data_IF_848336972647
#
_entry.id   IF_848336972647
#
_cell.length_a   1.000
_cell.length_b   1.000
_cell.length_c   1.000
_cell.angle_alpha   90.00
_cell.angle_beta   90.00
_cell.angle_gamma   90.00
#
_symmetry.space_group_name_H-M   'P 1'
#
loop_
_entity.id
_entity.type
_entity.pdbx_description
1 polymer ?
#
# COMPACT_ATOMS: atom_id res chain seq x y z
N UNK A 1 -16.13 13.17 0.46
CA UNK A 1 -15.13 13.35 0.43
C UNK A 1 -14.20 14.55 0.27
N UNK A 2 -14.08 15.02 -0.82
CA UNK A 2 -13.94 16.36 -1.53
C UNK A 2 -14.16 17.42 -0.53
N UNK A 3 -15.59 17.23 -0.05
CA UNK A 3 -16.00 18.77 1.04
C UNK A 3 -15.25 18.77 1.95
N UNK A 4 -14.91 17.26 2.55
CA UNK A 4 -14.53 17.09 3.98
C UNK A 4 -12.83 17.86 3.69
N UNK A 5 -12.15 17.62 2.79
CA UNK A 5 -10.89 17.94 2.29
C UNK A 5 -10.81 19.33 2.36
N UNK A 6 -11.85 19.67 1.53
CA UNK A 6 -11.80 21.39 1.77
C UNK A 6 -12.09 22.05 3.13
N UNK A 7 -12.92 21.42 3.75
CA UNK A 7 -13.10 21.95 5.13
C UNK A 7 -11.66 21.64 6.07
N UNK A 8 -10.62 20.57 6.13
CA UNK A 8 -9.79 20.59 6.45
C UNK A 8 -8.82 21.80 6.04
N UNK A 9 -8.82 21.77 5.00
CA UNK A 9 -7.08 23.14 4.72
C UNK A 9 -8.40 23.88 5.22
N UNK A 10 -9.05 24.72 4.99
CA UNK A 10 -9.90 26.29 5.02
C UNK A 10 -10.76 26.54 6.13
N UNK A 11 -11.22 25.50 6.83
CA UNK A 11 -12.15 25.40 8.05
C UNK A 11 -11.35 25.01 9.40
N UNK A 12 -11.25 23.77 9.55
CA UNK A 12 -10.80 22.75 10.54
C UNK A 12 -10.94 21.49 10.36
N UNK A 13 -10.33 20.96 11.61
CA UNK A 13 -10.07 19.43 11.92
C UNK A 13 -11.99 18.87 11.48
N UNK A 14 -11.87 17.74 10.61
CA UNK A 14 -12.70 17.04 10.97
C UNK A 14 -12.98 15.92 11.57
N UNK A 15 -14.02 15.84 12.85
CA UNK A 15 -14.04 14.78 13.54
C UNK A 15 -14.41 13.40 12.78
N UNK A 16 -13.13 12.62 13.52
CA UNK A 16 -12.79 11.42 13.27
C UNK A 16 -14.20 10.26 13.08
N UNK A 17 -15.22 10.29 13.91
CA UNK A 17 -16.50 9.28 13.33
C UNK A 17 -17.10 9.55 11.58
N UNK A 18 -16.78 10.70 10.86
CA UNK A 18 -16.64 11.03 10.12
C UNK A 18 -16.04 10.25 8.72
N UNK A 19 -14.88 10.40 9.42
CA UNK A 19 -13.81 9.21 8.74
C UNK A 19 -13.90 7.74 8.87
N UNK A 20 -14.76 7.74 9.79
CA UNK A 20 -15.03 5.90 10.19
C UNK A 20 -16.01 5.59 9.25
N UNK A 21 -17.50 6.71 8.98
CA UNK A 21 -18.39 7.14 8.16
C UNK A 21 -17.87 6.28 6.59
N UNK A 22 -16.86 7.11 6.38
CA UNK A 22 -16.53 7.11 5.01
C UNK A 22 -15.82 5.76 4.93
N UNK A 23 -15.16 4.91 6.12
CA UNK A 23 -14.45 3.77 5.96
C UNK A 23 -15.88 2.45 5.93
N UNK A 24 -16.50 3.14 6.71
CA UNK A 24 -17.76 1.74 6.36
C UNK A 24 -18.60 2.22 5.25
N UNK A 25 -18.40 2.99 4.22
CA UNK A 25 -19.19 3.16 3.11
C UNK A 25 -18.04 2.60 2.23
N UNK A 26 -16.76 2.27 2.50
CA UNK A 26 -15.90 1.60 1.42
C UNK A 26 -15.80 0.21 1.49
N UNK A 27 -15.81 -0.47 3.27
CA UNK A 27 -16.09 -1.39 3.41
C UNK A 27 -17.31 -2.31 2.36
N UNK A 28 -18.65 -1.76 2.58
CA UNK A 28 -19.60 -2.11 1.99
C UNK A 28 -19.42 -1.95 0.73
N UNK A 29 -18.53 -0.61 -0.22
CA UNK A 29 -18.89 -1.30 -2.17
C UNK A 29 -17.49 -2.36 -2.02
N UNK A 30 -16.20 -2.25 -1.27
CA UNK A 30 -15.11 -3.37 -2.10
C UNK A 30 -15.39 -4.67 -0.99
N UNK A 31 -16.31 -4.59 -0.03
CA UNK A 31 -16.30 -5.87 0.46
C UNK A 31 -17.43 -6.84 0.31
N UNK A 32 -18.45 -5.93 -0.45
CA UNK A 32 -19.43 -6.81 -1.24
C UNK A 32 -19.46 -6.90 -2.46
N UNK A 33 -18.62 -6.23 -3.20
CA UNK A 33 -17.93 -6.82 -4.64
C UNK A 33 -18.42 -8.11 -5.06
N UNK A 34 -19.02 -8.31 -6.44
CA UNK A 34 -18.73 -9.54 -7.17
C UNK A 34 -18.36 -9.03 -8.59
N UNK A 35 -17.77 -10.28 -8.71
CA UNK A 35 -16.84 -10.39 -9.92
C UNK A 35 -15.57 -8.97 -10.51
N UNK A 36 -15.39 -8.07 -9.51
CA UNK A 36 -14.70 -7.07 -9.89
C UNK A 36 -13.81 -6.89 -8.94
N UNK A 37 -12.56 -6.54 -10.09
CA UNK A 37 -11.08 -6.05 -9.89
C UNK A 37 -10.45 -7.47 -10.84
N UNK A 38 -9.10 -7.01 -10.77
CA UNK A 38 -8.65 -7.89 -11.74
C UNK A 38 -8.81 -9.54 -11.54
N UNK A 39 -8.07 -9.16 -10.30
CA UNK A 39 -7.74 -10.35 -9.00
C UNK A 39 -9.12 -11.57 -8.89
N UNK A 40 -9.93 -10.66 -9.06
CA UNK A 40 -11.08 -11.60 -8.23
C UNK A 40 -11.57 -13.33 -8.48
N UNK A 41 -11.27 -13.41 -9.88
CA UNK A 41 -10.90 -14.42 -10.00
C UNK A 41 -10.26 -15.79 -9.43
N UNK A 42 -8.88 -14.94 -9.16
CA UNK A 42 -7.84 -15.84 -8.27
C UNK A 42 -8.14 -15.70 -6.69
N UNK A 43 -8.56 -14.98 -6.29
CA UNK A 43 -8.71 -14.70 -5.02
C UNK A 43 -9.74 -15.74 -4.70
N UNK A 44 -11.01 -16.28 -5.55
CA UNK A 44 -11.88 -17.00 -5.30
C UNK A 44 -11.11 -18.60 -5.47
N UNK A 45 -9.80 -18.14 -6.17
CA UNK A 45 -9.41 -19.73 -6.63
C UNK A 45 -8.61 -20.02 -5.24
N UNK A 46 -7.91 -18.91 -4.53
CA UNK A 46 -7.49 -19.22 -3.02
C UNK A 46 -8.20 -19.35 -2.56
N UNK A 47 -9.28 -19.10 -2.19
CA UNK A 47 -10.33 -19.67 -1.03
C UNK A 47 -10.64 -21.00 -1.62
N UNK A 48 -11.33 -21.65 -2.38
CA UNK A 48 -11.16 -23.07 -2.92
C UNK A 48 -10.06 -24.29 -2.57
N UNK A 49 -9.03 -23.61 -3.48
CA UNK A 49 -7.49 -24.07 -2.58
C UNK A 49 -7.41 -24.04 -1.19
N UNK A 50 -7.63 -22.98 -0.18
CA UNK A 50 -7.40 -23.25 1.07
C UNK A 50 -8.34 -24.73 1.90
N UNK A 51 -9.38 -24.99 1.39
CA UNK A 51 -10.44 -25.87 1.85
C UNK A 51 -9.23 -27.10 2.00
N UNK A 52 -8.73 -27.23 0.39
CA UNK A 52 -7.52 -28.97 0.12
C UNK A 52 -6.26 -28.78 1.34
N UNK A 53 -6.24 -27.63 1.78
CA UNK A 53 -5.10 -27.71 2.68
C UNK A 53 -5.40 -27.99 4.49
N UNK A 54 -4.99 -28.81 5.34
CA UNK A 54 -5.12 -28.92 6.22
C UNK A 54 -4.70 -28.12 7.61
N UNK A 55 -5.33 -27.63 8.62
CA UNK A 55 -5.17 -26.68 9.53
C UNK A 55 -3.35 -27.20 10.51
N UNK A 56 -2.97 -28.34 10.23
CA UNK A 56 -1.96 -28.59 10.55
C UNK A 56 -0.92 -28.65 9.72
N UNK A 57 -0.98 -28.40 8.39
CA UNK A 57 0.02 -27.59 7.60
C UNK A 57 -0.32 -26.24 7.84
N UNK A 58 -1.31 -25.45 7.58
CA UNK A 58 -1.34 -24.00 7.77
C UNK A 58 -0.46 -23.75 9.19
N UNK A 59 -0.82 -23.94 9.88
CA UNK A 59 -0.14 -23.65 11.52
C UNK A 59 1.17 -24.26 11.22
N UNK A 60 1.93 -25.51 10.37
CA UNK A 60 3.44 -25.90 10.47
C UNK A 60 4.19 -24.53 9.17
N UNK A 61 3.01 -24.22 8.38
CA UNK A 61 3.28 -22.76 7.19
C UNK A 61 3.35 -21.56 8.02
N UNK A 62 2.82 -21.47 9.52
CA UNK A 62 2.90 -20.55 10.58
C UNK A 62 4.19 -20.06 11.16
N UNK A 63 4.94 -21.59 11.55
CA UNK A 63 5.67 -21.35 12.00
C UNK A 63 7.32 -21.62 11.45
N UNK A 64 6.83 -21.26 10.03
CA UNK A 64 8.31 -21.23 8.99
C UNK A 64 9.00 -23.33 8.92
N UNK A 65 7.80 -24.15 9.21
CA UNK A 65 8.72 -25.28 9.36
C UNK A 65 7.62 -26.35 8.18
N UNK A 66 8.16 -27.17 7.90
CA UNK A 66 7.28 -27.91 6.56
C UNK A 66 6.46 -28.84 7.07
N UNK A 67 4.98 -28.77 6.37
CA UNK A 67 4.06 -29.27 6.51
C UNK A 67 3.98 -30.79 5.81
N UNK A 68 2.71 -31.30 5.91
CA UNK A 68 3.02 -32.85 5.11
C UNK A 68 2.12 -32.06 3.78
N UNK A 69 1.57 -31.22 3.72
CA UNK A 69 1.11 -30.08 2.45
C UNK A 69 1.98 -28.84 1.82
N UNK A 70 2.46 -29.10 0.61
CA UNK A 70 3.33 -27.36 0.63
C UNK A 70 2.00 -26.76 0.46
N UNK A 71 1.83 -24.85 1.15
CA UNK A 71 1.20 -24.19 1.24
C UNK A 71 1.86 -22.73 0.26
N UNK A 72 1.22 -22.72 -1.00
CA UNK A 72 1.71 -21.77 -2.10
C UNK A 72 1.33 -20.04 -1.52
N UNK A 73 0.50 -20.12 -0.87
CA UNK A 73 -0.50 -18.80 -0.12
C UNK A 73 0.17 -18.85 1.62
N UNK A 74 0.18 -17.43 1.88
CA UNK A 74 0.72 -16.97 2.72
C UNK A 74 -0.70 -17.30 4.28
N UNK A 75 0.34 -18.07 5.27
CA UNK A 75 -0.57 -18.83 6.51
C UNK A 75 -1.73 -18.15 7.06
N UNK A 76 -2.13 -16.97 6.90
CA UNK A 76 -3.22 -16.19 7.83
C UNK A 76 -4.03 -15.93 6.83
N UNK A 77 -4.03 -15.83 5.59
CA UNK A 77 -4.79 -15.65 4.43
C UNK A 77 -5.67 -17.05 4.25
N UNK A 78 -4.73 -17.78 4.19
CA UNK A 78 -5.08 -19.00 3.67
C UNK A 78 -6.18 -19.58 5.07
N UNK A 79 -5.77 -19.16 6.14
CA UNK A 79 -6.54 -19.39 7.44
C UNK A 79 -7.67 -18.93 7.40
N UNK A 80 -7.77 -17.71 7.62
CA UNK A 80 -8.74 -17.19 7.02
C UNK A 80 -10.19 -17.33 6.55
N UNK A 81 -9.47 -17.62 4.79
CA UNK A 81 -10.10 -18.80 4.26
C UNK A 81 -10.93 -19.59 4.65
N UNK A 82 -10.15 -20.57 5.25
CA UNK A 82 -10.65 -22.36 5.35
C UNK A 82 -11.68 -21.92 6.67
N UNK A 83 -11.23 -20.82 7.39
CA UNK A 83 -11.94 -20.63 8.36
C UNK A 83 -13.45 -20.33 8.42
N UNK A 84 -13.48 -19.32 7.20
CA UNK A 84 -14.60 -18.80 6.73
C UNK A 84 -15.92 -19.86 5.77
N UNK A 85 -14.79 -20.67 4.92
CA UNK A 85 -15.72 -22.09 4.30
C UNK A 85 -15.95 -23.24 5.03
N UNK A 86 -15.03 -23.47 6.38
CA UNK A 86 -15.57 -25.06 6.88
C UNK A 86 -16.34 -24.52 8.20
N UNK A 87 -16.03 -23.59 8.67
CA UNK A 87 -16.90 -23.68 10.29
C UNK A 87 -17.96 -23.10 9.62
N UNK A 88 -18.26 -21.67 9.09
CA UNK A 88 -18.99 -20.25 8.42
C UNK A 88 -20.21 -20.76 7.18
N UNK A 89 -19.42 -22.36 6.20
CA UNK A 89 -20.01 -22.41 4.99
C UNK A 89 -20.61 -20.70 4.60
N UNK A 90 -19.30 -19.68 4.64
CA UNK A 90 -19.78 -18.66 4.05
C UNK A 90 -19.70 -18.45 2.45
N UNK A 91 -20.02 -17.79 2.22
CA UNK A 91 -19.28 -17.50 0.48
C UNK A 91 -18.60 -17.05 0.39
N UNK A 92 -17.38 -16.41 -1.19
CA UNK A 92 -16.27 -15.84 -0.63
C UNK A 92 -16.64 -14.30 -0.61
N UNK A 93 -17.69 -13.52 -0.84
CA UNK A 93 -17.74 -12.55 -0.82
C UNK A 93 -18.11 -12.23 0.56
N UNK A 94 -18.06 -12.95 1.25
CA UNK A 94 -18.14 -12.81 2.87
C UNK A 94 -16.67 -12.86 3.47
N UNK A 95 -15.52 -13.74 2.65
CA UNK A 95 -13.72 -13.63 3.10
C UNK A 95 -13.98 -12.01 1.65
N UNK A 96 -13.96 -11.36 1.00
CA UNK A 96 -13.70 -10.23 0.62
C UNK A 96 -14.19 -9.09 1.78
N UNK A 97 -15.27 -9.18 2.58
CA UNK A 97 -15.97 -8.28 3.53
C UNK A 97 -15.15 -8.56 4.05
N UNK A 98 -14.52 -9.45 4.76
CA UNK A 98 -13.99 -9.52 6.39
C UNK A 98 -12.51 -8.93 6.03
N UNK A 99 -12.01 -8.93 5.03
CA UNK A 99 -10.47 -8.57 4.19
C UNK A 99 -10.94 -6.94 4.68
N UNK A 100 -11.94 -6.57 3.74
CA UNK A 100 -11.94 -4.99 3.72
C UNK A 100 -12.27 -4.56 5.08
N UNK A 101 -13.01 -5.45 5.68
CA UNK A 101 -13.07 -4.36 6.88
C UNK A 101 -11.82 -4.29 7.99
N UNK A 102 -10.77 -5.28 8.11
CA UNK A 102 -9.24 -5.17 8.45
C UNK A 102 -9.22 -4.21 7.94
N UNK A 103 -8.97 -3.82 6.14
CA UNK A 103 -7.89 -3.04 5.21
C UNK A 103 -8.46 -1.51 5.81
N UNK A 104 -9.90 -1.40 5.93
CA UNK A 104 -10.36 -0.10 5.98
C UNK A 104 -9.81 0.24 7.93
N UNK A 105 -9.98 -0.83 9.05
CA UNK A 105 -9.71 -0.56 10.17
C UNK A 105 -8.23 -0.25 10.33
N UNK A 106 -7.30 -0.73 9.76
CA UNK A 106 -5.70 -0.33 9.95
C UNK A 106 -5.81 1.07 8.68
N UNK A 107 -6.33 1.00 7.51
CA UNK A 107 -6.10 2.48 6.67
C UNK A 107 -6.37 3.47 7.65
N UNK A 108 -7.76 3.92 8.47
CA UNK A 108 -8.47 4.62 9.16
C UNK A 108 -7.30 5.02 10.20
N UNK A 109 -7.24 3.85 11.16
CA UNK A 109 -5.99 4.32 12.46
C UNK A 109 -4.83 4.56 11.89
N UNK A 110 -4.26 4.12 10.78
CA UNK A 110 -3.04 4.60 10.38
C UNK A 110 -3.40 6.14 9.95
N UNK A 111 -4.08 6.49 9.52
CA UNK A 111 -4.32 8.02 8.19
C UNK A 111 -4.35 8.96 9.66
N UNK A 112 -5.02 8.43 10.48
CA UNK A 112 -5.42 9.12 11.84
C UNK A 112 -4.32 9.88 12.30
N UNK A 113 -3.58 8.40 13.09
CA UNK A 113 -2.63 8.84 13.58
C UNK A 113 -1.28 9.96 13.03
N UNK A 114 -1.27 9.86 11.60
CA UNK A 114 -0.35 10.22 11.19
C UNK A 114 -0.24 11.77 10.06
N UNK A 115 -1.38 11.72 9.62
CA UNK A 115 -1.97 13.21 9.03
C UNK A 115 -2.79 14.31 9.78
N UNK A 116 -2.65 15.93 9.30
CA UNK A 116 -3.60 16.68 9.92
C UNK A 116 -4.57 16.83 8.87
N UNK A 117 -4.36 16.34 7.64
CA UNK A 117 -5.63 16.05 6.72
C UNK A 117 -5.60 14.72 6.13
N UNK A 118 -6.54 14.01 7.21
CA UNK A 118 -6.98 12.62 6.71
C UNK A 118 -7.84 12.21 5.41
N UNK A 119 -8.96 13.11 5.05
CA UNK A 119 -9.54 13.42 3.71
C UNK A 119 -9.19 13.45 2.93
N UNK A 120 -7.82 14.57 2.84
CA UNK A 120 -7.04 15.01 1.66
C UNK A 120 -6.15 13.94 1.55
N UNK A 121 -5.26 13.21 2.35
CA UNK A 121 -4.89 12.43 1.94
C UNK A 121 -5.26 11.10 1.51
N UNK A 122 -6.54 10.67 2.22
CA UNK A 122 -7.46 9.43 1.20
C UNK A 122 -7.58 10.34 0.40
N UNK A 123 -8.49 11.34 -0.02
CA UNK A 123 -8.59 11.71 -1.67
C UNK A 123 -7.41 11.55 -2.89
N UNK A 124 -6.54 12.00 -2.30
CA UNK A 124 -5.31 11.72 -2.85
C UNK A 124 -4.67 10.27 -3.27
N UNK A 125 -5.13 9.31 -2.44
CA UNK A 125 -4.71 7.83 -2.60
C UNK A 125 -6.11 7.45 -2.90
N UNK A 126 -7.13 7.97 -3.35
CA UNK A 126 -8.15 7.38 -3.65
C UNK A 126 -7.82 6.83 -5.15
N UNK A 127 -7.55 7.55 -5.96
CA UNK A 127 -7.77 6.96 -7.30
C UNK A 127 -6.14 6.83 -8.08
N UNK A 128 -5.48 6.15 -8.14
CA UNK A 128 -6.21 4.80 -8.76
C UNK A 128 -5.67 3.70 -7.54
N UNK A 129 -5.32 3.95 -6.13
CA UNK A 129 -4.66 3.07 -5.46
C UNK A 129 -5.55 2.73 -5.04
N UNK A 130 -7.01 3.21 -3.92
CA UNK A 130 -8.30 2.48 -3.35
C UNK A 130 -8.54 1.40 -4.44
N UNK A 131 -8.93 1.37 -5.94
CA UNK A 131 -9.15 0.08 -6.14
C UNK A 131 -8.29 -0.38 -6.69
N UNK A 132 -6.90 -0.45 -6.97
CA UNK A 132 -6.14 -1.25 -7.11
C UNK A 132 -5.57 -1.96 -6.03
N UNK A 133 -5.75 -1.16 -4.42
CA UNK A 133 -5.31 -2.28 -3.48
C UNK A 133 -6.32 -3.04 -3.04
N UNK A 134 -7.64 -2.54 -3.12
CA UNK A 134 -9.12 -2.77 -2.49
C UNK A 134 -9.17 -4.21 -3.53
N UNK A 135 -9.59 -3.99 -4.50
CA UNK A 135 -9.51 -5.02 -5.43
C UNK A 135 -8.74 -5.53 -6.04
N UNK A 136 -7.67 -5.43 -7.09
CA UNK A 136 -6.88 -6.46 -7.28
C UNK A 136 -5.96 -6.39 -6.04
N UNK A 137 -5.31 -5.90 -5.69
CA UNK A 137 -4.09 -6.59 -4.83
C UNK A 137 -4.55 -6.58 -3.01
N UNK A 138 -5.36 -7.07 -2.96
CA UNK A 138 -5.98 -7.27 -1.57
C UNK A 138 -5.29 -7.55 -0.16
N UNK A 139 -4.68 -8.92 -0.83
CA UNK A 139 -3.89 -8.89 0.49
C UNK A 139 -2.34 -8.55 0.63
N UNK A 140 -1.68 -7.59 -0.31
CA UNK A 140 -0.46 -6.80 -0.33
C UNK A 140 -1.42 -5.59 0.49
N UNK A 141 -2.22 -5.47 -0.17
CA UNK A 141 -2.86 -3.77 0.60
C UNK A 141 -3.12 -3.94 2.18
N UNK A 142 -3.89 -4.65 2.66
CA UNK A 142 -4.28 -5.57 3.67
C UNK A 142 -3.27 -5.74 4.60
N UNK A 143 -1.96 -6.80 4.45
CA UNK A 143 -0.32 -6.85 4.91
C UNK A 143 0.24 -5.51 5.18
N UNK A 144 0.29 -4.54 4.05
CA UNK A 144 0.91 -3.67 4.34
C UNK A 144 0.29 -2.25 5.23
N UNK A 145 -0.94 -2.55 5.55
CA UNK A 145 -2.03 -1.85 6.22
C UNK A 145 -1.52 -2.17 7.21
N UNK A 146 -1.56 -3.31 7.81
CA UNK A 146 -1.54 -3.92 9.55
C UNK A 146 0.24 -3.44 9.61
N UNK A 147 1.72 -3.53 8.85
CA UNK A 147 2.42 -2.89 8.85
C UNK A 147 2.52 -1.47 9.07
N UNK A 148 2.13 -0.67 8.40
CA UNK A 148 2.33 0.56 8.43
C UNK A 148 1.17 1.00 10.18
N UNK A 149 0.25 0.69 10.47
CA UNK A 149 -0.36 0.65 11.94
C UNK A 149 1.16 0.31 13.14
N UNK A 150 1.58 -0.80 12.69
CA UNK A 150 2.53 -0.95 13.65
C UNK A 150 3.86 0.47 14.17
N UNK A 151 4.18 1.42 12.78
CA UNK A 151 4.65 2.38 13.14
C UNK A 151 4.27 2.59 14.20
N UNK A 152 3.27 2.78 15.56
CA UNK A 152 2.72 3.41 16.37
C UNK A 152 4.02 2.86 17.73
N UNK A 153 4.28 1.53 17.37
CA UNK A 153 5.25 0.39 17.78
C UNK A 153 6.62 1.46 17.73
N UNK A 154 7.17 1.76 16.37
CA UNK A 154 8.55 2.23 16.88
C UNK A 154 8.30 3.32 16.95
N UNK A 155 7.44 4.63 17.29
CA UNK A 155 7.53 5.82 18.13
C UNK A 155 7.64 5.59 19.39
N UNK A 156 6.87 4.72 19.74
CA UNK A 156 6.84 4.20 21.48
C UNK A 156 7.87 3.24 21.47
N UNK A 157 8.71 2.89 21.26
CA UNK A 157 9.92 2.06 21.02
C UNK A 157 9.52 0.39 21.79
N UNK A 158 8.27 -0.46 21.18
CA UNK A 158 7.66 -1.55 21.78
C UNK A 158 7.82 -2.43 20.22
N UNK A 159 9.14 -3.09 20.70
CA UNK A 159 9.96 -4.06 19.65
C UNK A 159 8.62 -5.04 19.47
N UNK A 160 8.21 -5.66 20.95
CA UNK A 160 7.41 -7.45 20.57
C UNK A 160 6.29 -7.16 19.67
N UNK A 161 5.39 -6.08 20.19
CA UNK A 161 4.32 -5.17 19.29
C UNK A 161 4.83 -5.49 17.93
N UNK A 162 5.47 -4.62 17.35
CA UNK A 162 6.18 -4.07 16.63
C UNK A 162 6.37 -5.29 15.43
N UNK A 163 7.08 -6.65 16.02
CA UNK A 163 7.37 -7.72 15.42
C UNK A 163 6.00 -8.60 15.78
N UNK A 164 5.17 -8.73 16.30
CA UNK A 164 4.06 -9.42 15.83
C UNK A 164 3.43 -8.65 14.85
N UNK A 165 3.21 -7.67 14.84
CA UNK A 165 2.33 -6.70 13.68
C UNK A 165 3.02 -7.15 12.30
N UNK A 166 4.18 -7.38 12.10
CA UNK A 166 5.01 -7.85 11.17
C UNK A 166 4.64 -9.37 10.83
N UNK A 167 4.72 -9.81 11.87
CA UNK A 167 4.30 -11.47 11.86
C UNK A 167 3.27 -11.81 10.81
N UNK A 168 2.17 -11.23 11.53
CA UNK A 168 0.34 -10.98 11.26
C UNK A 168 0.54 -10.49 9.63
N UNK A 169 0.92 -9.38 9.51
CA UNK A 169 1.17 -8.85 7.87
C UNK A 169 1.87 -9.49 6.99
N UNK A 170 2.85 -10.22 7.30
CA UNK A 170 3.60 -11.59 6.56
C UNK A 170 2.79 -12.51 6.62
N UNK A 171 1.66 -12.99 7.52
CA UNK A 171 0.80 -13.83 7.67
C UNK A 171 -0.01 -13.70 6.01
N UNK A 172 -0.50 -12.32 5.99
CA UNK A 172 -1.56 -12.12 4.55
C UNK A 172 -0.61 -12.14 3.32
N UNK A 173 0.63 -11.40 3.02
CA UNK A 173 1.11 -11.32 2.32
C UNK A 173 2.58 -10.77 2.51
N UNK A 174 3.79 -12.19 2.08
CA UNK A 174 5.14 -12.04 2.33
C UNK A 174 6.14 -10.29 2.23
N UNK A 175 5.69 -9.69 1.32
CA UNK A 175 6.25 -8.44 0.89
C UNK A 175 6.51 -7.47 2.40
N UNK A 176 5.62 -7.56 3.48
CA UNK A 176 5.41 -7.37 4.99
C UNK A 176 7.02 -7.56 5.60
N UNK A 177 8.17 -8.77 5.10
CA UNK A 177 8.95 -8.96 5.95
C UNK A 177 10.30 -7.76 5.28
N UNK A 178 9.66 -7.09 4.11
CA UNK A 178 10.87 -5.79 4.00
C UNK A 178 10.55 -5.01 5.00
N UNK A 179 9.99 -5.20 5.61
CA UNK A 179 9.57 -3.82 6.59
C UNK A 179 10.38 -4.14 7.87
N UNK A 180 10.52 -5.09 8.28
CA UNK A 180 11.14 -5.71 9.76
C UNK A 180 12.50 -5.27 10.23
N UNK A 181 13.49 -4.69 9.40
CA UNK A 181 14.32 -3.78 9.40
C UNK A 181 13.80 -1.98 9.86
N UNK A 182 13.11 -1.92 9.79
CA UNK A 182 12.32 -0.45 9.41
C UNK A 182 12.28 0.01 11.13
N UNK A 183 11.90 -0.87 12.04
CA UNK A 183 12.21 -0.88 13.51
C UNK A 183 13.70 0.00 13.89
N UNK A 184 14.77 -0.22 12.97
CA UNK A 184 15.82 0.40 13.78
C UNK A 184 15.93 0.96 12.50
N UNK A 185 16.01 0.92 11.18
CA UNK A 185 16.27 2.25 10.55
C UNK A 185 15.26 3.56 10.73
N UNK A 186 14.06 3.46 10.53
CA UNK A 186 13.32 4.26 11.20
C UNK A 186 13.94 5.28 12.06
N UNK A 187 14.89 4.91 12.89
CA UNK A 187 15.26 5.73 14.04
C UNK A 187 16.49 6.49 13.72
N UNK A 188 17.20 5.96 12.24
CA UNK A 188 18.63 6.75 12.22
C UNK A 188 18.29 8.30 11.78
N UNK A 189 19.24 9.34 12.19
CA UNK A 189 19.05 10.32 11.90
C UNK A 189 19.62 10.89 10.68
N UNK A 190 18.68 11.17 9.90
CA UNK A 190 19.01 11.41 8.35
C UNK A 190 19.36 13.19 8.17
N UNK A 191 19.97 13.36 7.65
CA UNK A 191 20.33 14.81 7.19
C UNK A 191 20.22 15.25 5.67
N UNK A 192 20.04 16.22 5.09
CA UNK A 192 19.88 16.31 3.33
C UNK A 192 20.90 15.73 2.84
N UNK A 193 22.13 15.86 3.38
CA UNK A 193 23.35 15.35 2.79
C UNK A 193 22.94 13.78 2.52
N UNK A 194 22.73 13.18 4.10
CA UNK A 194 22.60 11.40 3.99
C UNK A 194 21.51 11.45 2.62
N UNK A 195 20.68 11.53 3.11
CA UNK A 195 19.57 11.40 2.03
C UNK A 195 19.90 11.76 0.44
N UNK A 196 20.59 12.69 0.08
CA UNK A 196 21.00 12.83 -1.21
C UNK A 196 22.18 11.66 -1.54
N UNK A 197 23.42 11.23 -0.85
CA UNK A 197 23.77 10.29 -0.70
C UNK A 197 23.64 9.08 -1.43
N UNK A 198 22.53 8.61 -0.30
CA UNK A 198 21.74 7.45 -0.35
C UNK A 198 21.11 7.29 -1.91
N UNK A 199 20.00 8.65 -2.16
CA UNK A 199 19.32 8.45 -3.16
C UNK A 199 20.48 8.29 -4.68
N UNK A 200 20.93 9.38 -4.72
CA UNK A 200 22.36 9.20 -5.80
C UNK A 200 23.45 7.86 -5.85
N UNK A 201 23.51 7.32 -4.93
CA UNK A 201 24.09 5.98 -4.75
C UNK A 201 22.81 5.17 -5.06
N UNK A 202 21.61 4.99 -5.08
CA UNK A 202 21.40 4.02 -5.33
C UNK A 202 20.52 4.19 -7.10
N UNK A 203 20.69 5.42 -7.68
CA UNK A 203 20.68 5.85 -8.89
C UNK A 203 21.95 5.44 -9.36
N UNK A 204 22.92 5.50 -8.85
CA UNK A 204 24.39 4.78 -9.64
C UNK A 204 24.73 3.16 -9.60
N UNK A 205 23.81 2.39 -8.52
CA UNK A 205 23.86 1.33 -8.75
C UNK A 205 22.50 0.46 -9.07
N UNK A 206 21.89 1.60 -9.57
CA UNK A 206 20.70 0.47 -10.61
C UNK A 206 21.29 -0.01 -11.90
N UNK A 207 22.17 0.16 -12.79
CA UNK A 207 22.50 -0.13 -13.80
C UNK A 207 23.07 -2.04 -13.50
N UNK A 208 24.04 -1.95 -12.06
CA UNK A 208 24.38 -3.15 -12.05
C UNK A 208 23.84 -4.38 -10.93
N UNK A 209 22.38 -3.87 -11.24
CA UNK A 209 21.42 -4.96 -10.87
C UNK A 209 21.76 -5.61 -9.31
N UNK A 210 22.38 -4.68 -8.53
CA UNK A 210 22.71 -4.93 -6.59
C UNK A 210 21.60 -6.13 -6.52
N UNK A 211 20.54 -5.94 -6.89
CA UNK A 211 19.35 -6.90 -5.64
C UNK A 211 19.66 -8.51 -6.21
N UNK A 212 20.17 -8.25 -7.28
CA UNK A 212 20.23 -10.24 -8.07
C UNK A 212 21.20 -10.90 -6.81
N UNK A 213 21.83 -10.69 -5.92
CA UNK A 213 22.42 -10.91 -4.88
C UNK A 213 21.22 -11.71 -4.58
N UNK A 214 20.61 -11.28 -4.13
CA UNK A 214 19.54 -11.34 -3.27
C UNK A 214 18.15 -11.89 -4.18
N UNK A 215 18.19 -12.32 -4.89
CA UNK A 215 17.19 -12.99 -5.67
C UNK A 215 16.13 -13.76 -5.39
N UNK A 216 16.78 -15.14 -5.04
CA UNK A 216 15.63 -16.42 -4.52
C UNK A 216 14.52 -15.48 -3.03
N UNK A 217 15.59 -14.75 -2.74
CA UNK A 217 14.81 -13.85 -1.05
C UNK A 217 13.89 -12.82 -1.78
N UNK A 218 14.05 -12.01 -2.55
CA UNK A 218 12.96 -11.19 -3.38
C UNK A 218 12.56 -11.50 -3.90
N UNK A 219 12.56 -12.93 -4.84
CA UNK A 219 11.81 -13.53 -5.25
C UNK A 219 10.40 -13.83 -4.58
N UNK A 220 10.74 -14.38 -3.66
CA UNK A 220 10.00 -15.10 -2.75
C UNK A 220 8.85 -13.86 -1.73
N UNK A 221 9.61 -12.82 -1.86
CA UNK A 221 8.63 -11.72 -1.29
C UNK A 221 7.72 -10.65 -2.49
N UNK A 222 8.25 -11.15 -3.42
CA UNK A 222 7.62 -10.27 -4.58
C UNK A 222 6.38 -11.06 -5.72
N UNK A 223 6.86 -12.81 -5.43
CA UNK A 223 5.89 -13.89 -6.11
C UNK A 223 4.60 -13.85 -5.81
N UNK A 224 3.94 -13.85 -6.61
CA UNK A 224 2.32 -13.82 -6.49
C UNK A 224 2.61 -15.44 -6.52
N UNK A 225 1.18 -16.10 -6.11
CA UNK A 225 1.19 -17.20 -6.24
C UNK A 225 0.83 -17.59 -7.44
N UNK A 226 1.38 -19.25 -7.98
CA UNK A 226 1.40 -19.24 -9.94
C UNK A 226 -0.15 -19.45 -10.01
N UNK A 227 -1.30 -19.32 -8.69
CA UNK A 227 -2.76 -19.28 -8.70
C UNK A 227 -3.40 -17.93 -9.40
N UNK A 228 -2.31 -16.73 -8.94
CA UNK A 228 -2.82 -15.31 -9.13
C UNK A 228 -1.80 -14.63 -10.64
N UNK A 229 -2.37 -15.07 -11.53
CA UNK A 229 -2.16 -14.19 -12.89
C UNK A 229 -2.77 -12.87 -13.05
N UNK A 230 -2.38 -11.62 -12.47
CA UNK A 230 -3.27 -10.81 -11.86
C UNK A 230 -2.59 -9.22 -12.47
N UNK A 231 -3.47 -8.26 -12.43
CA UNK A 231 -2.69 -6.86 -12.86
C UNK A 231 -1.49 -6.37 -13.99
N UNK A 232 -0.61 -6.79 -13.09
CA UNK A 232 1.01 -6.75 -14.02
C UNK A 232 0.74 -7.28 -15.24
N UNK A 233 0.26 -8.45 -15.72
CA UNK A 233 -0.22 -9.26 -16.87
C UNK A 233 -0.83 -7.91 -17.80
N UNK A 234 -1.23 -6.88 -17.23
CA UNK A 234 -1.99 -5.59 -18.26
C UNK A 234 -1.23 -4.55 -18.80
N UNK A 235 -0.20 -4.76 -17.92
CA UNK A 235 1.04 -3.45 -17.83
C UNK A 235 1.64 -4.32 -18.93
N UNK A 236 0.99 -4.01 -20.19
CA UNK A 236 1.78 -4.16 -21.39
C UNK A 236 3.57 -3.38 -21.30
N UNK A 237 4.26 -4.43 -21.77
CA UNK A 237 5.59 -4.71 -21.25
C UNK A 237 6.27 -3.19 -22.55
N UNK A 238 5.82 -2.08 -22.15
CA UNK A 238 5.96 -0.89 -23.38
C UNK A 238 7.46 -0.68 -23.43
N UNK A 239 7.75 -0.74 -24.50
CA UNK A 239 9.55 -0.81 -24.77
C UNK A 239 9.98 0.31 -24.49
N UNK A 240 9.68 0.92 -24.28
CA UNK A 240 9.74 2.22 -23.33
C UNK A 240 10.48 2.35 -22.44
N UNK A 241 9.96 1.50 -21.73
CA UNK A 241 10.40 1.26 -20.49
C UNK A 241 11.69 0.38 -20.39
N UNK A 242 11.82 -0.47 -21.06
CA UNK A 242 13.11 -1.30 -21.48
C UNK A 242 14.40 -0.09 -21.98
N UNK A 243 13.74 0.77 -22.37
CA UNK A 243 14.91 1.35 -22.99
C UNK A 243 15.06 2.78 -22.52
N UNK A 244 14.81 2.81 -20.56
CA UNK A 244 15.03 4.09 -19.56
C UNK A 244 14.12 4.84 -19.73
N UNK A 245 12.61 4.60 -20.34
CA UNK A 245 11.91 6.00 -20.32
C UNK A 245 11.61 6.47 -19.33
N UNK A 246 11.23 7.69 -18.93
CA UNK A 246 10.38 8.64 -17.92
C UNK A 246 9.12 8.37 -17.77
N UNK A 247 8.09 7.61 -16.29
CA UNK A 247 7.04 7.21 -16.34
C UNK A 247 6.40 7.78 -15.34
N UNK A 248 5.23 7.86 -15.10
CA UNK A 248 4.46 7.94 -14.34
C UNK A 248 5.21 7.63 -12.47
N UNK A 249 5.56 6.59 -12.00
CA UNK A 249 6.55 6.15 -11.02
C UNK A 249 7.81 7.26 -10.96
N UNK A 250 8.53 7.39 -12.02
CA UNK A 250 9.47 8.19 -11.67
C UNK A 250 9.18 9.71 -11.32
N UNK A 251 8.15 10.10 -12.41
CA UNK A 251 7.91 11.54 -11.76
C UNK A 251 7.34 11.38 -10.51
N UNK A 252 5.72 10.39 -9.65
CA UNK A 252 5.78 10.59 -8.03
C UNK A 252 7.22 10.15 -7.48
N UNK A 253 8.41 9.41 -7.86
CA UNK A 253 9.92 9.83 -6.90
C UNK A 253 10.47 11.61 -7.00
N UNK A 254 10.44 12.15 -8.45
CA UNK A 254 10.94 13.44 -8.67
C UNK A 254 9.94 13.98 -7.58
N UNK A 255 8.69 14.50 -7.00
CA UNK A 255 7.45 14.99 -6.74
C UNK A 255 7.88 14.13 -5.31
N UNK A 256 8.28 13.08 -5.04
CA UNK A 256 8.07 12.95 -2.89
C UNK A 256 9.76 13.47 -2.86
N UNK A 257 10.59 13.35 -4.06
CA UNK A 257 12.31 13.74 -3.73
C UNK A 257 12.31 15.59 -3.34
N UNK A 258 10.93 16.01 -3.91
CA UNK A 258 11.01 17.91 -3.69
C UNK A 258 10.55 17.34 -2.71
N UNK A 259 9.39 17.18 -2.21
CA UNK A 259 8.77 17.32 -1.09
C UNK A 259 9.94 17.29 0.22
N UNK A 260 10.22 15.83 0.40
CA UNK A 260 11.24 15.75 1.33
C UNK A 260 12.39 16.72 1.10
N UNK A 261 13.35 16.89 0.39
CA UNK A 261 14.01 17.98 0.27
C UNK A 261 13.64 20.02 0.58
N UNK A 262 12.32 20.16 0.09
CA UNK A 262 12.09 21.37 0.37
C UNK A 262 11.49 20.99 1.25
N UNK A 263 10.51 20.57 2.11
CA UNK A 263 10.31 20.98 3.27
C UNK A 263 10.60 19.97 4.80
N UNK A 264 11.56 19.38 4.89
CA UNK A 264 12.62 18.85 5.59
C UNK A 264 12.41 19.47 6.53
N UNK A 265 13.21 20.75 6.65
CA UNK A 265 13.18 21.49 7.87
C UNK A 265 12.05 22.22 8.54
N UNK A 266 11.24 22.91 8.15
CA UNK A 266 9.57 23.00 9.13
C UNK A 266 8.98 21.63 9.16
N UNK A 267 9.28 20.46 8.25
CA UNK A 267 8.57 19.85 8.89
C UNK A 267 9.36 19.04 10.22
N UNK A 268 10.71 19.27 10.00
CA UNK A 268 11.00 18.20 11.90
C UNK A 268 10.89 19.13 12.16
N UNK A 269 10.87 20.43 12.61
CA UNK A 269 10.29 21.52 14.04
C UNK A 269 8.78 21.13 14.30
N UNK A 270 7.77 21.35 12.92
CA UNK A 270 6.22 21.40 13.29
C UNK A 270 5.54 19.84 13.19
N UNK A 271 6.28 18.99 12.66
CA UNK A 271 5.17 17.63 12.27
C UNK A 271 6.45 16.43 13.34
N UNK A 272 4.94 16.10 14.24
CA UNK A 272 5.77 15.10 15.30
C UNK A 272 6.00 13.91 14.24
N UNK A 273 7.00 12.93 14.76
CA UNK A 273 7.59 12.15 14.20
C UNK A 273 7.52 12.12 13.09
N UNK A 274 7.76 13.31 12.35
CA UNK A 274 8.42 13.18 10.75
C UNK A 274 9.20 12.75 10.31
N UNK A 275 10.82 12.37 11.18
CA UNK A 275 11.84 11.29 10.91
C UNK A 275 11.68 10.20 10.53
N UNK A 276 10.81 9.63 11.14
CA UNK A 276 10.44 7.99 11.03
C UNK A 276 9.58 8.04 9.47
N UNK A 277 8.75 9.40 9.17
CA UNK A 277 8.09 8.94 7.85
C UNK A 277 9.41 9.46 6.88
N UNK A 278 10.06 10.32 6.88
CA UNK A 278 10.94 10.95 6.38
C UNK A 278 12.32 9.70 5.86
N UNK A 279 12.30 8.61 6.74
CA UNK A 279 13.49 7.57 6.63
C UNK A 279 12.80 6.71 6.09
N UNK A 280 11.35 6.09 5.81
CA UNK A 280 10.48 5.25 5.27
C UNK A 280 10.56 5.70 3.26
N UNK A 281 10.45 7.36 3.67
CA UNK A 281 10.22 7.71 2.19
C UNK A 281 11.82 7.66 1.53
N UNK A 282 12.85 7.85 2.24
CA UNK A 282 14.30 7.98 1.30
C UNK A 282 14.34 6.14 1.28
N UNK A 283 13.91 4.98 2.01
CA UNK A 283 14.48 3.92 2.12
C UNK A 283 13.36 3.59 0.61
N UNK A 284 12.49 3.82 0.50
CA UNK A 284 11.17 3.75 -0.55
C UNK A 284 11.57 3.76 -1.71
N UNK A 285 12.87 5.38 -1.55
CA UNK A 285 12.97 6.03 -3.13
C UNK A 285 14.38 5.24 -3.52
N UNK A 286 15.00 4.63 -2.53
CA UNK A 286 16.57 4.22 -2.63
C UNK A 286 15.52 2.75 -3.35
N UNK A 287 15.05 1.98 -2.40
CA UNK A 287 14.62 0.33 -3.41
C UNK A 287 13.88 0.81 -4.67
N UNK A 288 13.03 1.64 -5.17
CA UNK A 288 12.56 2.10 -5.96
C UNK A 288 13.59 2.15 -7.06
N UNK A 289 14.92 3.26 -6.98
CA UNK A 289 15.79 3.00 -7.75
C UNK A 289 17.19 1.61 -8.01
N UNK A 290 16.96 1.07 -7.04
CA UNK A 290 17.77 -0.19 -7.00
C UNK A 290 16.87 -1.36 -7.98
N UNK A 291 15.84 -0.95 -7.53
CA UNK A 291 14.76 -2.41 -8.10
C UNK A 291 14.09 -1.47 -9.53
N UNK A 292 14.33 -0.54 -9.92
CA UNK A 292 14.15 -0.01 -11.57
C UNK A 292 14.19 -1.07 -12.45
N UNK A 293 15.43 -1.67 -12.53
CA UNK A 293 15.49 -2.67 -13.89
C UNK A 293 14.51 -3.76 -13.59
N UNK A 294 13.46 -4.48 -12.81
CA UNK A 294 12.93 -4.97 -12.90
C UNK A 294 11.41 -4.81 -12.24
N UNK A 295 10.48 -4.67 -13.15
CA UNK A 295 8.96 -3.84 -12.91
C UNK A 295 8.51 -4.42 -11.69
N UNK A 296 8.43 -5.77 -11.49
CA UNK A 296 7.62 -6.57 -10.22
C UNK A 296 8.16 -5.75 -8.91
N UNK A 297 9.54 -5.95 -8.46
CA UNK A 297 10.16 -5.81 -7.76
C UNK A 297 10.06 -4.01 -7.41
N UNK A 298 10.62 -3.19 -8.29
CA UNK A 298 10.05 -1.44 -8.31
C UNK A 298 8.73 -1.04 -8.02
N UNK A 299 7.69 -1.79 -8.56
CA UNK A 299 6.51 -1.91 -8.39
C UNK A 299 5.64 -2.31 -7.19
N UNK A 300 6.38 -3.32 -6.53
CA UNK A 300 5.58 -3.87 -5.33
C UNK A 300 5.93 -4.32 -4.34
N UNK A 301 7.72 -4.18 -4.43
CA UNK A 301 8.55 -3.82 -2.91
C UNK A 301 8.57 -2.77 -2.74
N UNK A 302 9.07 -1.87 -3.62
CA UNK A 302 8.90 -0.12 -3.32
C UNK A 302 8.20 0.18 -3.30
N UNK A 303 6.88 -0.13 -3.82
CA UNK A 303 5.20 0.58 -3.79
C UNK A 303 5.30 0.60 -2.67
N UNK A 304 5.35 -0.66 -1.80
CA UNK A 304 4.95 -0.82 -0.42
C UNK A 304 5.40 0.39 0.52
N UNK A 305 6.50 0.27 0.30
CA UNK A 305 6.91 2.21 0.95
C UNK A 305 6.84 3.14 0.18
N UNK A 306 6.54 3.39 -1.29
CA UNK A 306 5.99 4.69 -1.51
C UNK A 306 4.81 5.19 -1.18
N UNK A 307 4.23 4.09 -1.22
CA UNK A 307 2.15 4.29 -0.69
C UNK A 307 2.20 5.10 1.02
N UNK A 308 3.02 4.32 1.81
CA UNK A 308 3.40 5.02 3.42
C UNK A 308 4.08 6.43 2.99
N UNK A 309 5.19 6.73 2.27
CA UNK A 309 5.73 8.06 2.08
C UNK A 309 5.01 9.05 1.60
N UNK A 310 3.76 8.97 1.00
CA UNK A 310 2.86 10.38 0.63
C UNK A 310 2.50 10.73 1.41
N UNK A 311 2.03 10.40 2.92
CA UNK A 311 1.78 11.15 3.67
C UNK A 311 2.53 12.41 4.34
N UNK A 312 3.33 12.47 3.61
CA UNK A 312 4.70 13.90 3.45
C UNK A 312 4.27 15.14 2.68
N UNK A 313 3.21 14.74 1.37
CA UNK A 313 2.81 15.50 0.73
C UNK A 313 1.48 16.07 1.37
N UNK A 314 0.77 16.26 1.88
CA UNK A 314 -0.71 16.47 2.45
C UNK A 314 -0.17 17.20 3.65
N UNK A 315 0.72 16.39 4.68
CA UNK A 315 1.20 17.29 5.66
C UNK A 315 2.06 18.56 5.40
N UNK A 316 2.65 18.23 4.20
CA UNK A 316 3.89 19.97 4.36
C UNK A 316 2.76 21.34 4.38
N UNK A 317 1.61 21.11 4.14
CA UNK A 317 0.54 22.33 4.33
C UNK A 317 0.62 22.48 5.96
N UNK A 318 0.88 21.67 6.41
CA UNK A 318 0.83 22.04 7.85
C UNK A 318 1.20 23.03 8.51
N UNK A 319 3.01 22.84 7.60
CA UNK A 319 3.86 23.92 8.08
C UNK A 319 4.88 24.72 7.07
N UNK A 320 3.70 25.33 6.53
CA UNK A 320 4.28 26.30 5.55
C UNK A 320 3.11 27.42 5.75
N UNK A 321 3.40 28.32 4.86
CA UNK A 321 2.50 29.58 4.59
C UNK A 321 1.47 29.79 3.73
N UNK A 322 0.25 30.28 4.26
CA UNK A 322 -1.27 30.05 3.72
C UNK A 322 -1.25 29.87 2.20
N UNK A 323 -0.52 30.62 1.57
CA UNK A 323 -0.45 31.11 0.69
C UNK A 323 0.25 29.48 -0.39
N UNK A 324 1.29 29.01 0.16
CA UNK A 324 1.99 27.83 -0.14
C UNK A 324 1.63 26.42 0.53
N UNK A 325 0.15 26.60 1.37
CA UNK A 325 -0.60 25.72 1.89
C UNK A 325 -1.24 25.67 0.83
N UNK A 326 -1.87 26.60 0.20
CA UNK A 326 -3.43 26.89 -0.93
C UNK A 326 -2.38 26.42 -2.50
N UNK A 327 -0.97 26.29 -2.68
CA UNK A 327 -0.33 25.69 -3.88
C UNK A 327 -0.20 24.36 -3.96
N UNK A 328 -0.05 23.49 -2.60
CA UNK A 328 0.04 22.43 -2.31
C UNK A 328 -0.95 21.65 -2.24
N UNK A 329 -2.01 22.34 -1.89
CA UNK A 329 -3.67 21.67 -1.93
C UNK A 329 -3.75 21.73 -3.48
N UNK A 330 -3.46 22.82 -4.33
CA UNK A 330 -4.32 23.02 -5.77
C UNK A 330 -3.25 21.80 -6.86
N UNK A 331 -2.09 22.02 -5.94
CA UNK A 331 -1.64 20.02 -6.69
C UNK A 331 -1.72 19.77 -6.61
N UNK A 332 -2.23 19.03 -5.17
CA UNK A 332 -3.29 17.92 -4.69
C UNK A 332 -4.21 17.35 -5.85
N UNK A 333 -5.32 18.66 -5.49
CA UNK A 333 -6.40 18.36 -6.29
C UNK A 333 -6.11 17.87 -7.98
N UNK A 334 -5.48 19.25 -8.83
CA UNK A 334 -4.91 18.55 -9.93
C UNK A 334 -4.15 17.21 -10.28
N UNK A 335 -3.43 16.22 -9.20
CA UNK A 335 -3.29 15.56 -9.28
C UNK A 335 -4.14 14.28 -9.26
N UNK A 336 -5.32 14.72 -8.62
CA UNK A 336 -6.30 14.12 -8.35
C UNK A 336 -6.98 13.80 -9.81
N UNK A 337 -7.51 14.93 -10.41
CA UNK A 337 -8.45 15.03 -11.05
C UNK A 337 -7.27 14.16 -12.31
N UNK A 338 -6.21 14.44 -12.32
CA UNK A 338 -5.30 13.89 -13.57
C UNK A 338 -5.03 12.51 -13.51
N UNK A 339 -5.02 11.97 -12.12
CA UNK A 339 -5.35 10.13 -12.23
C UNK A 339 -6.46 9.87 -12.20
N UNK A 340 -7.74 10.70 -12.11
CA UNK A 340 -9.33 10.31 -12.24
C UNK A 340 -9.01 9.93 -14.03
N UNK A 341 -8.52 11.43 -15.02
CA UNK A 341 -8.42 11.21 -16.20
C UNK A 341 -7.58 10.24 -16.51
N UNK A 342 -6.39 9.61 -16.41
CA UNK A 342 -6.06 8.47 -16.70
C UNK A 342 -6.27 7.09 -15.88
N UNK A 343 -6.63 6.98 -15.60
CA UNK A 343 -7.54 5.85 -14.85
C UNK A 343 -8.89 5.90 -15.65
N UNK A 344 -9.11 6.66 -15.83
CA UNK A 344 -10.62 6.70 -16.61
C UNK A 344 -10.45 6.36 -18.08
N UNK A 345 -9.55 6.65 -18.64
CA UNK A 345 -8.76 6.64 -19.98
C UNK A 345 -8.25 5.23 -20.34
N UNK A 346 -7.85 4.72 -19.18
CA UNK A 346 -7.30 3.28 -19.47
C UNK A 346 -8.31 2.20 -19.39
N UNK A 347 -8.15 1.32 -20.46
CA UNK A 347 -9.00 0.19 -20.63
C UNK A 347 -9.83 -0.70 -19.23
N UNK A 348 -8.21 -0.65 -17.88
CA UNK A 348 -8.31 -1.01 -16.62
C UNK A 348 -9.49 -0.73 -15.98
N UNK A 349 -10.48 0.49 -16.36
CA UNK A 349 -11.09 0.36 -15.89
C UNK A 349 -12.60 -0.56 -16.27
N UNK A 350 -12.62 -0.64 -17.60
CA UNK A 350 -13.73 -1.79 -17.74
C UNK A 350 -13.09 -3.18 -18.23
N UNK A 351 -11.87 -3.61 -17.85
CA UNK A 351 -11.43 -4.86 -17.23
C UNK A 351 -11.58 -4.89 -16.19
N UNK A 352 -11.08 -4.28 -15.25
CA UNK A 352 -11.39 -4.38 -13.70
C UNK A 352 -12.91 -4.20 -13.18
N UNK A 353 -14.31 -3.45 -14.20
CA UNK A 353 -15.30 -3.64 -14.20
C UNK A 353 -15.98 -2.37 -12.67
N UNK A 354 -14.73 -1.38 -12.72
CA UNK A 354 -14.95 -0.13 -11.92
C UNK A 354 -16.37 1.32 -12.61
N UNK A 355 -16.38 0.85 -13.70
CA UNK A 355 -17.77 1.68 -14.37
C UNK A 355 -19.41 1.41 -13.79
N UNK A 356 -19.63 2.07 -13.92
CA UNK A 356 -21.01 2.33 -13.14
C UNK A 356 -22.38 0.78 -13.76
N UNK A 357 -21.72 0.71 -15.12
CA UNK A 357 -22.88 -0.24 -15.93
C UNK A 357 -22.32 -1.53 -15.78
N UNK A 358 -20.65 -1.82 -14.94
CA UNK A 358 -20.24 -3.16 -15.02
C UNK A 358 -19.83 -3.59 -13.34
N UNK A 359 -19.58 -2.39 -12.63
CA UNK A 359 -19.98 -2.89 -10.80
C UNK A 359 -20.86 -3.48 -10.78
N UNK A 360 -20.61 -4.44 -9.89
CA UNK A 360 -21.74 -5.29 -9.49
C UNK A 360 -21.48 -5.25 -7.83
N UNK A 361 -22.60 -5.44 -6.72
CA UNK A 361 -22.31 -5.85 -5.49
C UNK A 361 -23.46 -6.46 -4.81
N UNK A 362 -23.43 -7.14 -3.83
CA UNK A 362 -23.89 -8.40 -3.45
C UNK A 362 -25.35 -7.55 -2.50
N UNK A 363 -25.40 -5.75 -1.71
CA UNK A 363 -26.40 -5.23 -1.52
C UNK A 363 -26.12 -4.00 -2.21
N UNK A 364 -25.33 -3.26 -2.47
CA UNK A 364 -25.74 -2.00 -3.63
C UNK A 364 -26.93 -2.62 -4.45
N UNK A 365 -27.36 -1.35 -5.18
CA UNK A 365 -27.68 -1.25 -6.74
C UNK A 365 -27.14 -1.44 -7.64
#
# INVERSE_FOLDING_TARGET
MLIFSIQEVYGGKVDKKWFWLLGAYFIIIVGFRDNVGPDYGSYRGIYIYSDTKSYYSIFMKMLHLEGPENLDVEWLYTLINKVLLNVFNAPFYIVTFVIAIFAMYYKVEYTEDNTFYPFTFTLFMFIPNFFIGESGQIRQNLGTFIVYFAIRYIKDQKLLPYLFFIFLGSGIHSVCYLFLPMYWLARIPLNKTIMLLMIIGSIFLSPFEVYKVFGDFLGNMASESSLVEGFNGYVDKSVQRLNGGFGIPEAMMAILTFFLFVFDNPMKKLYPYYEYHRNYAVIGICLYFIFRNNPIFSSRLAGAFIGFSYIIIPNAMYVVSSRTKNLIYAFIIALVVFNFVVFASFNNIRAGKFSIDLYKNHILP
#
